data_IF_737550930032
#
_entry.id   IF_737550930032
#
_cell.length_a   1.000
_cell.length_b   1.000
_cell.length_c   1.000
_cell.angle_alpha   90.00
_cell.angle_beta   90.00
_cell.angle_gamma   90.00
#
_symmetry.space_group_name_H-M   'P 1'
#
loop_
_entity.id
_entity.type
_entity.pdbx_description
1 polymer ?
#
# COMPACT_ATOMS: atom_id res chain seq x y z
N UNK A 1 20.11 -39.77 -16.39
CA UNK A 1 20.18 -38.69 -15.22
C UNK A 1 20.15 -37.40 -15.09
N UNK A 2 20.79 -36.66 -16.14
CA UNK A 2 20.98 -35.49 -16.32
C UNK A 2 20.07 -34.93 -17.11
N UNK A 3 19.51 -35.95 -17.86
CA UNK A 3 18.35 -34.71 -18.90
C UNK A 3 16.70 -35.30 -18.25
N UNK A 4 17.13 -35.86 -17.13
CA UNK A 4 15.41 -36.16 -16.46
C UNK A 4 15.51 -34.88 -15.30
N UNK A 5 16.68 -34.65 -14.77
CA UNK A 5 16.85 -33.22 -14.07
C UNK A 5 16.31 -32.40 -14.80
N UNK A 6 16.94 -31.85 -16.36
CA UNK A 6 16.53 -31.08 -17.30
C UNK A 6 15.06 -30.47 -17.73
N UNK A 7 14.31 -31.96 -17.50
CA UNK A 7 13.32 -32.05 -18.23
C UNK A 7 12.12 -31.24 -16.81
N UNK A 8 12.56 -31.93 -15.70
CA UNK A 8 11.86 -31.69 -14.18
C UNK A 8 12.13 -30.25 -13.85
N UNK A 9 13.01 -29.48 -13.97
CA UNK A 9 13.45 -28.22 -13.85
C UNK A 9 12.82 -27.37 -15.25
N UNK A 10 12.58 -27.99 -16.22
CA UNK A 10 12.18 -27.36 -17.48
C UNK A 10 10.25 -27.37 -17.29
N UNK A 11 9.86 -28.24 -16.63
CA UNK A 11 8.38 -28.36 -15.94
C UNK A 11 8.18 -27.05 -14.90
N UNK A 12 8.85 -27.07 -13.90
CA UNK A 12 9.14 -26.07 -12.98
C UNK A 12 9.02 -25.06 -13.72
N UNK A 13 9.45 -24.81 -14.21
CA UNK A 13 9.69 -23.04 -14.98
C UNK A 13 8.30 -22.79 -15.70
N UNK A 14 8.05 -23.72 -16.65
CA UNK A 14 7.07 -24.08 -17.81
C UNK A 14 5.59 -23.51 -17.17
N UNK A 15 5.52 -24.01 -15.88
CA UNK A 15 3.93 -24.01 -14.98
C UNK A 15 4.13 -22.45 -14.86
N UNK A 16 4.80 -22.37 -14.11
CA UNK A 16 4.59 -20.74 -13.44
C UNK A 16 4.36 -19.42 -14.42
N UNK A 17 4.94 -20.36 -15.53
CA UNK A 17 5.15 -19.08 -17.20
C UNK A 17 3.62 -19.63 -18.11
N UNK A 18 3.04 -20.52 -18.15
CA UNK A 18 1.61 -21.06 -18.36
C UNK A 18 0.87 -20.31 -17.61
N UNK A 19 0.82 -20.24 -16.35
CA UNK A 19 0.02 -19.62 -15.39
C UNK A 19 -0.38 -18.28 -15.28
N UNK A 20 0.91 -17.62 -15.64
CA UNK A 20 0.84 -16.17 -16.09
C UNK A 20 0.25 -15.63 -17.02
N UNK A 21 0.24 -16.74 -17.89
CA UNK A 21 -0.65 -16.29 -19.14
C UNK A 21 -2.03 -15.58 -19.15
N UNK A 22 -2.93 -16.32 -17.89
CA UNK A 22 -3.74 -16.58 -17.34
C UNK A 22 -4.15 -15.69 -16.71
N UNK A 23 -3.22 -14.93 -15.66
CA UNK A 23 -3.21 -14.26 -14.79
C UNK A 23 -3.65 -13.21 -14.69
N UNK A 24 -4.52 -12.26 -14.86
CA UNK A 24 -4.88 -10.89 -14.57
C UNK A 24 -3.17 -9.83 -14.32
N UNK A 25 -3.33 -8.89 -15.09
CA UNK A 25 -1.97 -7.99 -15.00
C UNK A 25 -2.35 -7.14 -13.75
N UNK A 26 -3.75 -6.42 -13.75
CA UNK A 26 -4.21 -5.50 -12.51
C UNK A 26 -4.19 -5.71 -11.15
N UNK A 27 -4.39 -5.62 -9.98
CA UNK A 27 -4.85 -6.03 -9.27
C UNK A 27 -5.18 -4.75 -8.63
N UNK A 28 -5.90 -5.21 -7.22
CA UNK A 28 -7.30 -3.66 -6.68
C UNK A 28 -7.05 -4.46 -5.13
N UNK A 29 -7.05 -4.14 -4.19
CA UNK A 29 -7.13 -4.64 -2.70
C UNK A 29 -7.59 -3.60 -2.08
N UNK A 30 -8.49 -3.87 -1.00
CA UNK A 30 -8.63 -2.63 -0.26
C UNK A 30 -9.52 -3.36 1.74
N UNK A 31 -8.95 -2.44 2.14
CA UNK A 31 -9.48 -2.85 3.44
C UNK A 31 -9.91 -1.32 4.40
N UNK A 32 -11.23 -1.67 5.78
CA UNK A 32 -11.76 -1.15 5.88
C UNK A 32 -12.29 -1.24 7.28
N UNK A 33 -12.33 -0.30 8.14
CA UNK A 33 -12.24 -0.07 9.86
C UNK A 33 -13.55 0.94 10.31
N UNK A 34 -13.94 0.79 10.91
CA UNK A 34 -14.93 1.52 11.80
C UNK A 34 -13.96 1.98 13.07
N UNK A 35 -13.58 3.79 13.12
CA UNK A 35 -13.01 4.07 14.01
C UNK A 35 -13.96 4.93 14.84
N UNK A 36 -14.15 5.01 16.18
CA UNK A 36 -15.15 5.28 17.07
C UNK A 36 -14.57 6.93 17.26
N UNK A 37 -14.74 7.72 16.29
CA UNK A 37 -13.78 9.31 17.04
C UNK A 37 -14.90 10.19 15.36
N UNK A 38 -15.62 11.10 15.49
CA UNK A 38 -16.00 11.94 14.18
C UNK A 38 -14.99 12.08 12.90
N UNK A 39 -15.52 12.53 11.77
CA UNK A 39 -14.94 12.15 10.72
C UNK A 39 -14.34 13.15 10.55
N UNK A 40 -14.33 14.85 10.92
CA UNK A 40 -13.32 15.43 10.73
C UNK A 40 -12.01 15.30 11.40
N UNK A 41 -12.20 14.90 12.70
CA UNK A 41 -10.82 14.30 13.85
C UNK A 41 -9.92 13.30 12.68
N UNK A 42 -10.57 12.10 12.44
CA UNK A 42 -10.15 11.26 11.56
C UNK A 42 -9.34 11.56 10.16
N UNK A 43 -10.31 12.06 9.41
CA UNK A 43 -9.59 12.99 8.13
C UNK A 43 -8.70 13.52 8.76
N UNK A 44 -8.66 14.63 9.44
CA UNK A 44 -7.78 15.79 10.30
C UNK A 44 -6.22 14.85 10.05
N UNK A 45 -6.41 14.16 10.57
CA UNK A 45 -4.92 12.74 11.03
C UNK A 45 -4.48 12.25 9.74
N UNK A 46 -5.33 11.57 9.33
CA UNK A 46 -5.02 10.72 8.04
C UNK A 46 -4.04 11.75 6.60
N UNK A 47 -4.60 12.47 6.77
CA UNK A 47 -4.57 13.75 5.52
C UNK A 47 -2.90 14.17 5.40
N UNK A 48 -2.12 14.19 6.65
CA UNK A 48 -0.98 14.13 6.94
C UNK A 48 -0.15 13.08 6.40
N UNK A 49 0.51 12.98 5.35
CA UNK A 49 1.54 11.61 5.34
C UNK A 49 1.86 11.12 5.63
N UNK A 50 3.00 12.32 6.80
CA UNK A 50 4.23 11.87 7.91
C UNK A 50 3.07 11.15 8.92
N UNK A 51 1.49 11.45 9.18
CA UNK A 51 1.40 10.51 10.37
C UNK A 51 1.13 9.08 9.99
N UNK A 52 1.53 8.51 8.75
CA UNK A 52 1.47 6.89 8.51
C UNK A 52 2.59 6.53 9.16
N UNK A 53 3.89 7.54 10.03
CA UNK A 53 4.89 7.20 10.64
C UNK A 53 4.74 6.01 11.72
N UNK A 54 3.39 6.60 12.32
CA UNK A 54 2.45 6.12 13.53
C UNK A 54 2.07 4.63 13.20
N UNK A 55 2.04 4.59 12.20
CA UNK A 55 0.74 3.37 11.91
C UNK A 55 0.90 2.12 10.61
N UNK A 56 2.16 2.96 10.00
CA UNK A 56 2.21 2.14 8.94
C UNK A 56 3.08 0.92 8.97
N UNK A 57 2.78 -0.24 8.98
CA UNK A 57 3.67 -1.00 8.97
C UNK A 57 4.45 -1.20 8.44
N UNK A 58 5.07 -0.63 7.32
CA UNK A 58 5.86 -1.19 6.39
C UNK A 58 7.07 0.33 6.74
N UNK A 59 6.47 0.95 7.39
CA UNK A 59 7.70 2.13 7.67
C UNK A 59 8.41 1.81 8.78
N UNK A 60 7.28 1.07 9.65
CA UNK A 60 7.77 0.13 10.94
C UNK A 60 8.99 -0.85 10.39
N UNK A 61 9.09 -1.42 9.48
CA UNK A 61 10.18 -3.04 9.09
C UNK A 61 11.54 -2.13 8.98
N UNK A 62 12.02 -0.57 9.29
CA UNK A 62 13.45 -0.43 8.71
C UNK A 62 13.48 1.00 10.12
N UNK A 63 14.23 0.33 11.15
CA UNK A 63 14.09 1.64 12.24
C UNK A 63 15.35 2.92 11.23
N UNK A 64 16.20 2.41 10.64
CA UNK A 64 17.26 3.15 9.86
C UNK A 64 16.60 3.59 8.32
N UNK A 65 15.54 3.68 7.95
CA UNK A 65 14.85 4.14 7.06
C UNK A 65 15.42 6.10 7.04
N UNK A 66 16.02 6.23 5.61
CA UNK A 66 16.27 7.98 5.09
C UNK A 66 15.33 8.05 4.78
N UNK A 67 14.07 9.60 5.23
CA UNK A 67 13.02 9.82 4.54
C UNK A 67 13.17 11.42 3.94
N UNK A 68 12.71 11.41 3.44
CA UNK A 68 12.69 12.94 2.68
C UNK A 68 11.49 13.63 2.17
N UNK A 69 11.04 14.99 2.48
CA UNK A 69 9.63 15.47 2.88
C UNK A 69 9.47 16.99 1.47
N UNK A 70 9.17 16.83 0.79
CA UNK A 70 8.89 17.84 -0.49
C UNK A 70 7.34 18.61 -0.61
N UNK A 71 7.29 19.92 -0.10
CA UNK A 71 6.26 20.30 -0.06
C UNK A 71 5.39 20.69 1.38
N UNK A 72 4.07 20.84 1.62
CA UNK A 72 3.75 20.86 2.73
C UNK A 72 3.36 19.82 2.94
N UNK A 73 3.05 19.66 4.35
CA UNK A 73 2.10 18.65 4.51
C UNK A 73 0.94 18.75 4.67
N UNK A 74 -0.31 17.43 4.00
CA UNK A 74 -1.59 17.63 4.49
C UNK A 74 -2.59 18.51 2.98
N UNK A 75 -1.01 18.79 1.64
CA UNK A 75 -1.48 19.47 0.44
C UNK A 75 -1.12 19.33 -0.57
N UNK A 76 -1.91 19.18 -1.44
CA UNK A 76 -2.12 18.35 -2.55
C UNK A 76 -0.33 19.12 -3.50
N UNK A 77 0.57 18.06 -3.72
CA UNK A 77 1.76 17.89 -3.99
C UNK A 77 2.30 17.45 -3.09
N UNK A 78 2.09 17.22 -1.83
CA UNK A 78 3.48 16.77 -0.81
C UNK A 78 3.82 15.79 -1.11
N UNK A 79 5.04 15.34 -0.84
CA UNK A 79 5.75 14.34 -0.91
C UNK A 79 6.74 13.31 -0.07
N UNK A 80 5.98 12.16 0.34
CA UNK A 80 6.74 12.00 1.21
C UNK A 80 7.48 10.30 0.79
N UNK A 81 9.13 10.63 0.28
CA UNK A 81 10.08 9.45 -0.02
C UNK A 81 11.07 8.80 1.02
N UNK A 82 11.06 7.61 1.07
CA UNK A 82 11.92 6.97 1.61
C UNK A 82 13.12 5.82 0.80
N UNK A 83 13.93 5.92 1.59
CA UNK A 83 15.01 4.62 1.28
C UNK A 83 15.58 3.80 2.38
N UNK A 84 14.81 2.73 2.81
CA UNK A 84 15.02 1.56 3.65
C UNK A 84 16.01 0.44 3.15
N UNK A 85 15.84 -0.85 3.46
CA UNK A 85 16.59 -1.84 3.93
C UNK A 85 15.78 -2.73 2.50
N UNK A 86 16.33 -3.92 2.36
CA UNK A 86 15.81 -5.02 1.24
C UNK A 86 14.24 -4.95 1.66
N UNK A 87 13.54 -5.14 2.84
CA UNK A 87 12.10 -5.22 3.38
C UNK A 87 11.35 -4.28 2.98
N UNK A 88 12.18 -2.94 3.55
CA UNK A 88 11.14 -1.20 3.40
C UNK A 88 11.16 -1.13 1.44
N UNK A 89 12.15 -1.43 0.85
CA UNK A 89 12.94 -1.09 -0.20
C UNK A 89 13.02 0.33 -0.25
N UNK A 90 12.56 0.98 -1.45
CA UNK A 90 12.99 2.54 -1.90
C UNK A 90 11.87 2.96 -2.59
N UNK A 91 11.33 4.11 -2.56
CA UNK A 91 10.44 4.93 -3.10
C UNK A 91 9.91 6.14 -2.73
N UNK A 92 8.41 6.57 -3.39
CA UNK A 92 8.01 7.92 -2.89
C UNK A 92 6.40 7.81 -2.46
N UNK A 93 5.70 8.49 -1.75
CA UNK A 93 4.13 8.58 -2.34
C UNK A 93 4.19 10.44 -2.01
N UNK A 94 2.82 10.24 -3.02
CA UNK A 94 2.40 11.88 -3.25
C UNK A 94 1.00 12.22 -3.17
N UNK A 95 0.77 13.03 -2.53
CA UNK A 95 -0.63 13.55 -2.25
C UNK A 95 -1.01 14.04 -3.86
N UNK A 96 -2.20 13.26 -4.42
CA UNK A 96 -2.64 14.00 -5.94
C UNK A 96 -3.48 14.69 -5.74
N UNK A 97 -4.51 14.02 -5.43
CA UNK A 97 -5.87 14.65 -5.57
C UNK A 97 -6.45 14.58 -3.95
N UNK A 98 -7.23 15.62 -3.09
CA UNK A 98 -8.10 15.59 -1.89
C UNK A 98 -9.40 15.90 -2.09
N UNK A 99 -10.00 15.55 -1.36
CA UNK A 99 -11.58 16.02 -1.51
C UNK A 99 -11.41 16.05 0.47
N UNK A 100 -12.49 17.50 0.91
CA UNK A 100 -11.90 17.89 1.72
C UNK A 100 -12.82 16.78 3.31
N UNK A 101 -12.58 15.94 3.90
CA UNK A 101 -13.43 15.37 4.60
C UNK A 101 -14.21 13.61 4.06
N UNK A 102 -13.51 13.66 3.00
CA UNK A 102 -13.79 12.31 2.43
C UNK A 102 -13.06 11.70 1.39
N UNK A 103 -11.72 12.20 0.97
CA UNK A 103 -10.73 11.03 0.41
C UNK A 103 -9.38 11.71 -0.33
N UNK A 104 -8.55 11.11 -0.31
CA UNK A 104 -7.36 11.17 0.06
C UNK A 104 -6.66 10.29 -1.58
N UNK A 105 -6.26 11.11 -3.12
CA UNK A 105 -5.69 9.83 -3.69
C UNK A 105 -3.70 9.98 -3.71
N UNK A 106 -3.49 8.94 -3.38
CA UNK A 106 -2.45 9.05 -3.11
C UNK A 106 -1.47 7.88 -4.54
N UNK A 107 -0.33 8.51 -5.35
CA UNK A 107 0.25 8.01 -6.06
C UNK A 107 1.25 7.51 -5.56
N UNK A 108 2.10 6.01 -5.27
CA UNK A 108 3.21 5.46 -4.97
C UNK A 108 3.88 4.83 -6.15
N UNK A 109 4.80 5.50 -6.09
CA UNK A 109 6.36 5.34 -7.19
C UNK A 109 7.48 4.82 -6.08
N UNK A 110 7.77 3.17 -6.64
CA UNK A 110 8.48 1.89 -6.27
C UNK A 110 9.78 1.99 -7.11
N UNK A 111 11.09 2.40 -6.36
CA UNK A 111 12.20 1.81 -7.25
C UNK A 111 12.90 0.92 -6.78
N UNK A 112 12.93 0.45 -5.81
CA UNK A 112 13.64 -0.96 -5.40
C UNK A 112 13.04 -1.86 -4.38
N UNK A 113 12.41 -2.92 -4.27
CA UNK A 113 13.79 -3.70 -5.19
C UNK A 113 13.22 -3.88 -6.62
N UNK A 114 12.15 -3.48 -7.11
CA UNK A 114 11.27 -3.33 -8.36
C UNK A 114 10.75 -2.13 -8.72
N UNK A 115 10.69 -1.54 -10.00
CA UNK A 115 10.08 -0.23 -10.14
C UNK A 115 8.68 -0.52 -10.46
N UNK A 116 7.69 0.16 -9.64
CA UNK A 116 6.07 -0.01 -9.39
C UNK A 116 5.16 1.88 -9.44
N UNK A 117 4.56 1.61 -10.54
CA UNK A 117 3.58 2.66 -9.55
C UNK A 117 2.23 2.02 -9.68
N UNK A 118 1.82 2.41 -8.30
CA UNK A 118 0.16 2.01 -7.84
C UNK A 118 -0.54 3.33 -7.24
N UNK A 119 -1.89 3.08 -6.85
CA UNK A 119 -3.01 4.61 -6.66
C UNK A 119 -2.95 3.58 -5.35
N UNK A 120 -2.96 4.76 -4.19
CA UNK A 120 -3.53 3.84 -2.53
C UNK A 120 -4.37 4.95 -1.92
N UNK A 121 -5.29 4.94 -2.78
CA UNK A 121 -6.54 6.22 -2.05
C UNK A 121 -7.07 5.68 -0.67
N UNK A 122 -7.43 6.63 0.05
CA UNK A 122 -7.81 6.49 1.49
C UNK A 122 -9.29 7.58 1.77
N UNK A 123 -10.32 6.71 2.11
CA UNK A 123 -11.64 6.95 2.09
C UNK A 123 -12.10 7.89 3.53
N UNK A 124 -12.72 8.35 3.85
CA UNK A 124 -13.58 8.42 5.31
C UNK A 124 -15.10 8.82 4.80
N UNK A 125 -15.66 7.52 5.69
CA UNK A 125 -17.16 8.21 5.58
C UNK A 125 -18.15 7.88 7.26
N UNK A 126 -18.59 9.17 7.55
CA UNK A 126 -19.58 9.64 8.57
C UNK A 126 -20.61 7.97 8.66
N UNK A 127 -19.97 7.51 9.56
CA UNK A 127 -21.54 6.04 9.82
C UNK A 127 -21.98 6.70 11.16
N UNK A 128 -21.90 7.84 12.10
CA UNK A 128 -22.65 8.32 12.87
C UNK A 128 -21.84 9.75 13.16
N UNK A 129 -22.26 10.19 14.40
CA UNK A 129 -21.54 11.70 14.63
C UNK A 129 -20.46 11.14 15.41
N UNK A 130 -19.94 10.21 16.17
CA UNK A 130 -18.95 9.67 16.40
C UNK A 130 -18.72 8.86 16.04
N UNK A 131 -18.68 8.35 14.89
CA UNK A 131 -18.30 7.16 14.14
C UNK A 131 -17.40 7.39 12.61
N UNK A 132 -16.21 7.13 12.24
CA UNK A 132 -16.35 7.05 10.75
C UNK A 132 -15.52 5.44 10.51
N UNK A 133 -15.44 5.77 9.19
CA UNK A 133 -15.52 4.30 7.87
C UNK A 133 -14.15 4.97 7.46
N UNK A 134 -13.09 4.32 7.66
CA UNK A 134 -11.91 4.39 7.10
C UNK A 134 -11.88 3.25 5.76
N UNK A 135 -11.17 3.46 4.66
CA UNK A 135 -11.42 2.43 3.77
C UNK A 135 -9.89 2.87 2.76
N UNK A 136 -9.50 2.17 2.98
CA UNK A 136 -7.54 2.19 2.42
C UNK A 136 -8.14 0.85 1.30
N UNK A 137 -7.59 1.72 -0.02
CA UNK A 137 -7.35 0.95 -1.19
C UNK A 137 -5.98 0.75 -1.25
N UNK A 138 -5.78 -0.19 -2.69
CA UNK A 138 -4.62 -0.35 -3.24
C UNK A 138 -4.36 -1.13 -4.45
N UNK A 139 -4.09 -0.02 -5.94
CA UNK A 139 -4.34 -0.34 -7.08
C UNK A 139 -2.69 -0.34 -7.58
N UNK A 140 -2.63 -1.77 -8.63
CA UNK A 140 -1.37 -1.54 -9.43
C UNK A 140 -1.41 -2.30 -10.59
N UNK A 141 -0.04 -2.44 -11.33
CA UNK A 141 0.12 -3.45 -12.77
C UNK A 141 1.69 -3.98 -12.62
N UNK A 142 1.05 -5.26 -12.58
CA UNK A 142 3.22 -6.08 -13.01
C UNK A 142 2.63 -7.03 -14.18
N UNK A 143 3.06 -6.74 -14.73
CA UNK A 143 3.87 -7.28 -16.29
C UNK A 143 3.86 -8.62 -16.47
N UNK A 144 3.84 -9.52 -17.62
CA UNK A 144 3.95 -10.80 -17.49
C UNK A 144 5.68 -10.51 -16.94
N UNK A 145 5.97 -12.22 -16.44
CA UNK A 145 5.46 -13.05 -16.11
C UNK A 145 5.06 -12.31 -13.82
N UNK A 146 5.80 -11.47 -13.68
CA UNK A 146 5.30 -10.80 -12.40
C UNK A 146 4.15 -10.65 -12.22
N UNK A 147 3.52 -10.65 -12.94
CA UNK A 147 1.71 -10.63 -12.29
C UNK A 147 1.04 -11.93 -12.17
N UNK A 148 2.22 -13.22 -11.99
CA UNK A 148 1.81 -14.37 -10.82
C UNK A 148 1.74 -13.86 -9.55
N UNK A 149 2.15 -12.71 -8.86
CA UNK A 149 2.29 -11.72 -7.58
C UNK A 149 0.71 -10.99 -7.12
N UNK A 150 0.09 -11.43 -8.21
CA UNK A 150 -1.07 -10.89 -8.29
C UNK A 150 -2.29 -11.96 -7.47
N UNK A 151 -1.63 -12.85 -7.34
CA UNK A 151 -2.26 -14.09 -6.78
C UNK A 151 -2.17 -14.66 -5.03
N UNK A 152 -1.32 -13.63 -4.46
CA UNK A 152 -0.67 -13.42 -3.51
C UNK A 152 -0.54 -11.83 -2.55
N UNK A 153 -0.92 -10.93 -3.89
CA UNK A 153 -0.54 -9.82 -3.40
C UNK A 153 -1.55 -9.29 -2.14
N UNK A 154 -2.82 -9.85 -2.30
CA UNK A 154 -4.38 -9.52 -1.46
C UNK A 154 -4.00 -10.13 0.09
N UNK A 155 -3.36 -11.55 -0.09
CA UNK A 155 -2.66 -12.12 1.22
C UNK A 155 -1.45 -11.54 1.79
N UNK A 156 -0.39 -10.81 0.84
CA UNK A 156 0.76 -10.28 1.21
C UNK A 156 0.63 -8.72 2.25
N UNK A 157 0.17 -8.03 1.25
CA UNK A 157 -0.51 -6.47 1.45
C UNK A 157 -1.91 -6.41 1.86
N UNK A 158 -2.69 -6.97 1.97
CA UNK A 158 -3.98 -6.71 2.22
C UNK A 158 -3.60 -7.19 3.95
N UNK A 159 -2.65 -7.70 4.65
CA UNK A 159 -2.66 -8.31 5.86
C UNK A 159 -1.98 -6.54 6.72
N UNK A 160 -0.99 -6.48 5.67
CA UNK A 160 0.26 -5.21 6.26
C UNK A 160 -0.84 -4.00 6.34
N UNK A 161 -1.80 -3.78 5.05
CA UNK A 161 -3.15 -2.76 5.30
C UNK A 161 -3.95 -2.75 6.56
N UNK A 162 -4.59 -4.02 6.62
CA UNK A 162 -5.37 -4.23 8.30
C UNK A 162 -4.58 -4.33 9.35
N UNK A 163 -3.26 -4.39 9.27
CA UNK A 163 -2.20 -4.25 10.79
C UNK A 163 -2.48 -2.75 10.55
N UNK A 164 -1.86 -2.02 9.81
CA UNK A 164 -1.59 -0.48 9.88
C UNK A 164 -2.86 -0.13 10.40
N UNK A 165 -3.98 -0.37 9.82
CA UNK A 165 -5.56 -0.06 9.75
C UNK A 165 -6.06 0.00 11.30
N UNK A 166 -5.50 -1.35 12.18
CA UNK A 166 -5.95 -1.53 13.27
C UNK A 166 -4.74 -0.31 14.39
N UNK A 167 -4.18 -0.34 13.97
CA UNK A 167 -2.95 0.38 14.56
C UNK A 167 -3.37 2.17 14.51
N UNK A 168 -3.73 2.63 13.23
CA UNK A 168 -4.49 3.80 13.09
C UNK A 168 -5.58 3.46 14.01
N UNK A 169 -6.65 2.93 14.23
CA UNK A 169 -7.60 3.14 15.10
C UNK A 169 -7.62 3.13 16.13
N UNK A 170 -6.20 2.32 17.04
CA UNK A 170 -5.66 1.87 18.15
C UNK A 170 -4.92 3.98 18.22
N UNK A 171 -4.48 4.30 17.69
CA UNK A 171 -4.34 5.77 17.91
C UNK A 171 -5.18 6.49 18.62
N UNK A 172 -6.18 6.60 17.26
CA UNK A 172 -6.96 7.75 17.45
C UNK A 172 -7.86 7.28 18.37
N UNK A 173 -8.44 6.19 18.60
CA UNK A 173 -9.17 6.25 19.81
C UNK A 173 -8.86 6.20 21.73
N UNK A 174 -7.43 6.81 21.84
CA UNK A 174 -7.06 6.98 22.80
C UNK A 174 -7.87 8.37 23.28
#
# INVERSE_FOLDING_TARGET
MIVNILFIVAIIIAIPLVIALFVKKEYKIERKIIIDKPNNEVFEFIRFLKNQEQYSKWVMMDPNMKKEFRGIDGTVGFVYAWDGNDKAGKGEQELISMVEGKSLDIELRFERPFKAIAKAPMLTDSVSEDKTRVTWGMQGKYNYPMNLMNLVVDKILGKDMETSLVTLKGILEK
#
